data_IF_142120963418
#
_entry.id   IF_142120963418
#
_cell.length_a   1.000
_cell.length_b   1.000
_cell.length_c   1.000
_cell.angle_alpha   90.00
_cell.angle_beta   90.00
_cell.angle_gamma   90.00
#
_symmetry.space_group_name_H-M   'P 1'
#
loop_
_entity.id
_entity.type
_entity.pdbx_description
1 polymer ?
#
# COMPACT_ATOMS: atom_id res chain seq x y z
N UNK A 1 35.51 -43.47 -31.51
CA UNK A 1 34.57 -43.85 -32.89
C UNK A 1 33.28 -44.18 -32.67
N UNK A 2 32.89 -45.83 -32.48
CA UNK A 2 31.60 -46.35 -32.28
C UNK A 2 30.70 -45.74 -31.30
N UNK A 3 30.91 -45.12 -29.96
CA UNK A 3 30.35 -45.13 -29.03
C UNK A 3 29.99 -43.44 -29.29
N UNK A 4 31.08 -42.49 -30.34
CA UNK A 4 30.67 -41.08 -30.55
C UNK A 4 29.50 -41.31 -31.60
N UNK A 5 29.90 -42.29 -32.87
CA UNK A 5 28.35 -42.45 -33.41
C UNK A 5 27.11 -42.36 -32.81
N UNK A 6 27.36 -43.66 -32.23
CA UNK A 6 26.17 -43.55 -31.47
C UNK A 6 25.73 -42.82 -30.63
N UNK A 7 26.24 -42.35 -29.62
CA UNK A 7 25.93 -40.92 -29.22
C UNK A 7 25.37 -39.69 -29.95
N UNK A 8 25.89 -39.64 -30.97
CA UNK A 8 25.50 -38.06 -31.91
C UNK A 8 23.85 -39.09 -32.50
N UNK A 9 23.53 -40.19 -33.05
CA UNK A 9 22.61 -40.67 -33.55
C UNK A 9 21.12 -40.78 -32.54
N UNK A 10 21.52 -41.28 -30.96
CA UNK A 10 21.07 -40.60 -29.82
C UNK A 10 20.43 -39.30 -30.00
N UNK A 11 21.19 -37.90 -29.72
CA UNK A 11 21.10 -36.48 -29.96
C UNK A 11 19.89 -36.42 -30.95
N UNK A 12 20.64 -37.14 -32.43
CA UNK A 12 19.75 -36.51 -33.57
C UNK A 12 17.99 -37.72 -33.38
N UNK A 13 17.79 -38.31 -32.42
CA UNK A 13 16.63 -39.18 -32.38
C UNK A 13 16.26 -38.24 -31.20
N UNK A 14 16.47 -38.11 -30.35
CA UNK A 14 16.08 -36.68 -28.96
C UNK A 14 15.58 -35.48 -29.71
N UNK A 15 16.50 -34.90 -30.47
CA UNK A 15 16.30 -33.74 -31.01
C UNK A 15 15.13 -34.18 -32.34
N UNK A 16 14.86 -34.57 -32.88
CA UNK A 16 13.64 -35.02 -33.58
C UNK A 16 12.59 -35.38 -32.91
N UNK A 17 12.59 -36.06 -31.82
CA UNK A 17 11.43 -36.14 -31.33
C UNK A 17 11.18 -35.01 -30.22
N UNK A 18 12.04 -34.14 -29.95
CA UNK A 18 11.61 -32.84 -29.15
C UNK A 18 10.92 -32.02 -30.53
N UNK A 19 11.41 -31.79 -31.58
CA UNK A 19 10.75 -30.84 -32.79
C UNK A 19 9.54 -31.61 -33.31
N UNK A 20 9.30 -32.97 -33.75
CA UNK A 20 7.66 -33.36 -33.37
C UNK A 20 7.18 -33.05 -32.34
N UNK A 21 7.12 -33.28 -30.93
CA UNK A 21 6.94 -33.14 -30.00
C UNK A 21 5.36 -31.27 -30.06
N UNK A 22 7.40 -30.89 -30.59
CA UNK A 22 7.12 -28.96 -30.29
C UNK A 22 6.34 -28.52 -32.00
N UNK A 23 5.92 -29.18 -32.86
CA UNK A 23 4.99 -29.00 -34.02
C UNK A 23 4.02 -29.41 -33.66
N UNK A 24 3.22 -30.68 -32.66
CA UNK A 24 2.20 -31.35 -32.53
C UNK A 24 1.73 -30.11 -31.59
N UNK A 25 2.24 -29.95 -30.49
CA UNK A 25 1.64 -29.07 -29.61
C UNK A 25 1.35 -27.59 -29.82
N UNK A 26 1.93 -27.25 -30.23
CA UNK A 26 2.40 -25.70 -30.75
C UNK A 26 1.07 -25.48 -31.64
N UNK A 27 0.74 -25.46 -32.76
CA UNK A 27 -1.09 -25.49 -32.53
C UNK A 27 -1.71 -25.28 -31.70
N UNK A 28 -2.12 -26.44 -30.55
CA UNK A 28 -2.93 -26.38 -29.65
C UNK A 28 -2.44 -25.33 -28.73
N UNK A 29 -1.03 -25.05 -28.60
CA UNK A 29 -0.99 -23.84 -27.58
C UNK A 29 -1.30 -22.63 -28.02
N UNK A 30 -1.24 -22.49 -29.52
CA UNK A 30 -1.25 -21.18 -30.27
C UNK A 30 -2.62 -20.95 -29.97
N UNK A 31 -3.51 -21.82 -30.18
CA UNK A 31 -4.83 -22.10 -30.37
C UNK A 31 -5.41 -21.47 -28.89
N UNK A 32 -4.92 -22.23 -28.08
CA UNK A 32 -5.16 -22.05 -26.25
C UNK A 32 -4.74 -20.72 -25.53
N UNK A 33 -3.90 -20.23 -26.43
CA UNK A 33 -2.74 -18.93 -25.94
C UNK A 33 -3.66 -17.70 -26.40
N UNK A 34 -4.11 -17.92 -27.86
CA UNK A 34 -5.29 -16.58 -28.50
C UNK A 34 -3.79 -15.48 -28.50
N UNK A 35 -2.85 -15.39 -29.11
CA UNK A 35 -1.69 -14.90 -29.08
C UNK A 35 -2.70 -13.46 -30.05
N UNK A 36 -3.49 -13.56 -30.66
CA UNK A 36 -4.11 -12.42 -31.55
C UNK A 36 -4.82 -11.79 -30.49
N UNK A 37 -5.64 -12.21 -29.42
CA UNK A 37 -6.15 -11.13 -28.87
C UNK A 37 -4.95 -10.23 -28.19
N UNK A 38 -3.91 -11.06 -27.63
CA UNK A 38 -2.72 -9.84 -26.70
C UNK A 38 -1.86 -9.18 -27.53
N UNK A 39 -2.24 -9.58 -29.62
CA UNK A 39 -1.45 -8.31 -30.55
C UNK A 39 -2.43 -7.39 -30.76
N UNK A 40 -3.77 -7.53 -30.13
CA UNK A 40 -4.77 -6.79 -30.47
C UNK A 40 -5.15 -5.70 -29.62
N UNK A 41 -4.97 -5.88 -27.86
CA UNK A 41 -4.54 -5.39 -27.07
C UNK A 41 -3.52 -4.87 -26.69
N UNK A 42 -2.23 -4.96 -27.65
CA UNK A 42 -1.12 -4.16 -27.38
C UNK A 42 -1.24 -3.41 -29.08
N UNK A 43 -1.85 -2.90 -29.51
CA UNK A 43 -1.97 -2.37 -30.91
C UNK A 43 -3.47 -0.99 -30.61
N UNK A 44 -3.95 -1.94 -29.29
CA UNK A 44 -5.24 -0.88 -28.76
C UNK A 44 -4.06 0.57 -28.66
N UNK A 45 -4.47 1.58 -28.97
CA UNK A 45 -3.86 2.96 -28.26
C UNK A 45 -4.72 2.69 -27.18
N UNK A 46 -3.51 3.28 -26.38
CA UNK A 46 -3.41 2.92 -24.98
C UNK A 46 -3.64 4.66 -24.01
N UNK A 47 -3.73 5.43 -24.68
CA UNK A 47 -3.75 6.98 -24.04
C UNK A 47 -4.00 7.95 -25.53
N UNK A 48 -4.63 8.77 -25.33
CA UNK A 48 -4.68 9.89 -26.06
C UNK A 48 -4.89 11.49 -24.96
N UNK A 49 -4.53 12.32 -26.24
CA UNK A 49 -4.42 13.85 -25.25
C UNK A 49 -6.17 14.33 -24.98
N UNK A 50 -6.05 14.62 -23.85
CA UNK A 50 -7.21 15.34 -23.48
C UNK A 50 -8.07 16.08 -24.33
N UNK A 51 -6.83 17.17 -25.15
CA UNK A 51 -7.13 17.86 -25.92
C UNK A 51 -6.42 18.48 -27.49
N UNK A 52 -7.00 17.06 -28.46
CA UNK A 52 -5.94 16.80 -29.50
C UNK A 52 -5.60 18.41 -30.33
N UNK A 53 -6.05 19.39 -29.74
CA UNK A 53 -5.43 20.40 -30.72
C UNK A 53 -4.04 21.70 -29.68
N UNK A 54 -4.21 20.98 -28.41
CA UNK A 54 -3.05 21.13 -27.70
C UNK A 54 -2.17 20.76 -26.92
N UNK A 55 -1.11 20.55 -28.00
CA UNK A 55 0.34 19.78 -27.56
C UNK A 55 0.34 19.48 -26.02
N UNK A 56 0.63 20.26 -25.40
CA UNK A 56 0.38 20.83 -23.67
C UNK A 56 -0.54 19.85 -22.94
N UNK A 57 -1.52 19.49 -23.59
CA UNK A 57 -2.82 18.88 -23.05
C UNK A 57 -2.15 17.34 -21.99
N UNK A 58 -2.91 17.24 -21.42
CA UNK A 58 -2.64 15.93 -20.20
C UNK A 58 -3.09 14.67 -21.19
N UNK A 59 -2.01 14.06 -21.26
CA UNK A 59 -2.67 12.44 -21.84
C UNK A 59 -3.54 11.62 -20.69
N UNK A 60 -4.53 11.23 -21.66
CA UNK A 60 -5.69 10.06 -20.54
C UNK A 60 -5.73 8.82 -21.08
N UNK A 61 -5.66 7.99 -20.62
CA UNK A 61 -5.77 6.39 -20.55
C UNK A 61 -7.50 6.68 -21.68
N UNK A 62 -7.47 5.91 -23.06
CA UNK A 62 -8.11 4.98 -23.68
C UNK A 62 -8.86 3.74 -23.55
N UNK A 63 -10.10 3.84 -23.36
CA UNK A 63 -10.63 2.61 -23.32
C UNK A 63 -10.77 1.42 -22.06
N UNK A 64 -10.25 3.03 -21.10
CA UNK A 64 -10.83 2.40 -19.58
C UNK A 64 -12.25 2.53 -19.16
N UNK A 65 -12.29 1.18 -18.47
CA UNK A 65 -13.28 1.44 -17.52
C UNK A 65 -13.02 2.08 -16.46
N UNK A 66 -12.59 3.71 -16.29
CA UNK A 66 -12.02 4.14 -15.61
C UNK A 66 -12.98 4.29 -14.59
N UNK A 67 -12.44 4.47 -13.62
CA UNK A 67 -14.04 5.36 -12.02
C UNK A 67 -14.30 6.90 -12.85
N UNK A 68 -15.71 7.07 -13.16
CA UNK A 68 -16.50 8.05 -14.44
C UNK A 68 -15.91 9.18 -13.68
N UNK A 69 -15.86 9.13 -11.72
CA UNK A 69 -15.33 10.17 -11.34
C UNK A 69 -13.69 10.32 -10.88
N UNK A 70 -12.47 11.54 -11.00
CA UNK A 70 -11.59 11.51 -10.56
C UNK A 70 -11.01 11.71 -9.40
N UNK A 71 -10.47 10.84 -8.80
CA UNK A 71 -10.12 11.27 -7.07
C UNK A 71 -10.09 12.66 -7.29
N UNK A 72 -9.14 13.17 -8.10
CA UNK A 72 -8.92 14.86 -8.20
C UNK A 72 -10.03 15.74 -8.52
N UNK A 73 -11.13 15.13 -8.61
CA UNK A 73 -12.19 16.20 -8.61
C UNK A 73 -12.35 16.42 -7.06
N UNK A 74 -11.93 15.54 -5.95
CA UNK A 74 -11.65 16.41 -4.79
C UNK A 74 -11.49 17.59 -4.39
N UNK A 75 -11.72 18.28 -3.22
CA UNK A 75 -11.34 19.65 -3.44
C UNK A 75 -10.00 19.46 -2.54
N UNK A 76 -9.81 18.31 -1.63
CA UNK A 76 -8.62 18.29 -0.82
C UNK A 76 -8.58 17.11 -0.50
N UNK A 77 -6.90 16.49 -0.11
CA UNK A 77 -6.88 15.16 -0.06
C UNK A 77 -7.42 14.38 1.33
N UNK A 78 -8.18 14.76 2.01
CA UNK A 78 -8.87 14.10 3.04
C UNK A 78 -9.87 13.86 2.26
N UNK A 79 -10.83 14.70 1.72
CA UNK A 79 -12.03 14.36 1.11
C UNK A 79 -11.77 13.73 0.02
N UNK A 80 -10.54 13.21 -0.62
CA UNK A 80 -10.18 12.24 -1.59
C UNK A 80 -10.54 10.95 -1.33
N UNK A 81 -10.83 10.41 -0.23
CA UNK A 81 -10.99 9.42 0.06
C UNK A 81 -12.41 9.42 0.40
N UNK A 82 -12.88 10.06 0.82
CA UNK A 82 -14.78 10.07 0.86
C UNK A 82 -15.07 10.16 -0.52
N UNK A 83 -14.36 11.08 -1.54
CA UNK A 83 -15.17 10.91 -2.82
C UNK A 83 -14.77 9.56 -3.55
N UNK A 84 -14.06 9.10 -3.23
CA UNK A 84 -13.73 8.20 -4.21
C UNK A 84 -14.95 6.93 -3.35
N UNK A 85 -15.02 6.92 -1.97
CA UNK A 85 -15.91 6.26 -1.55
C UNK A 85 -17.36 6.15 -1.81
N UNK A 86 -17.79 7.51 -2.04
CA UNK A 86 -19.10 7.52 -2.66
C UNK A 86 -19.37 7.08 -3.53
N UNK A 87 -18.38 7.19 -4.83
CA UNK A 87 -18.18 6.89 -6.09
C UNK A 87 -17.95 5.12 -5.86
N UNK A 88 -17.50 4.44 -5.32
CA UNK A 88 -17.06 2.96 -5.36
C UNK A 88 -17.42 2.30 -4.40
N UNK A 89 -18.05 2.93 -3.03
CA UNK A 89 -17.71 2.62 -1.80
C UNK A 89 -18.07 0.74 -1.42
N UNK A 90 -19.10 0.55 -2.07
CA UNK A 90 -19.46 -1.09 -2.02
C UNK A 90 -19.30 -1.76 -3.20
N UNK A 91 -18.84 -1.69 -4.04
CA UNK A 91 -18.76 -2.42 -5.33
C UNK A 91 -17.10 -3.07 -5.98
N UNK A 92 -16.12 -1.64 -4.98
CA UNK A 92 -14.99 -2.29 -5.75
C UNK A 92 -14.11 -2.15 -4.42
N UNK A 93 -13.15 -3.11 -4.34
CA UNK A 93 -12.30 -3.36 -3.57
C UNK A 93 -11.19 -2.22 -4.16
N UNK A 94 -10.61 -1.87 -2.67
CA UNK A 94 -9.40 -1.14 -3.29
C UNK A 94 -7.55 -1.67 -2.12
N UNK A 95 -7.71 -2.29 -0.99
CA UNK A 95 -6.83 -2.89 -0.67
C UNK A 95 -6.76 -4.20 -0.31
N UNK A 96 -6.15 -5.21 -1.56
CA UNK A 96 -5.95 -6.63 -0.62
C UNK A 96 -4.43 -6.73 0.25
N UNK A 97 -4.76 -7.42 1.30
CA UNK A 97 -3.75 -7.75 2.47
C UNK A 97 -3.48 -9.51 2.13
N UNK A 98 -2.20 -9.81 2.26
CA UNK A 98 -1.44 -11.25 2.03
C UNK A 98 -2.14 -11.95 3.23
N UNK A 99 -2.48 -12.56 3.39
CA UNK A 99 -2.48 -13.44 4.57
C UNK A 99 -2.31 -14.71 4.75
N UNK A 100 -1.52 -15.01 5.76
CA UNK A 100 -1.25 -16.98 5.67
C UNK A 100 -1.19 -17.09 6.77
N UNK A 101 -2.72 -18.61 6.83
CA UNK A 101 -2.99 -19.22 7.81
C UNK A 101 -2.96 -20.54 6.99
N UNK A 102 -2.41 -21.65 7.94
CA UNK A 102 -2.82 -22.91 7.73
C UNK A 102 -1.34 -23.38 6.73
N UNK A 103 -0.96 -22.72 6.23
CA UNK A 103 0.21 -23.09 5.88
C UNK A 103 -0.13 -22.50 3.95
N UNK A 104 -1.54 -21.63 3.64
CA UNK A 104 -1.67 -21.28 3.18
C UNK A 104 -1.98 -19.65 2.71
N UNK A 105 -1.68 -19.46 1.61
CA UNK A 105 -1.92 -17.60 1.34
C UNK A 105 -3.01 -17.35 0.05
N UNK A 106 -3.75 -16.55 1.03
CA UNK A 106 -4.79 -15.96 0.49
C UNK A 106 -4.78 -14.35 0.81
N UNK A 107 -5.73 -13.40 0.03
CA UNK A 107 -5.91 -12.08 0.01
C UNK A 107 -7.40 -12.02 0.69
N UNK A 108 -7.19 -10.78 1.67
CA UNK A 108 -8.09 -10.20 2.42
C UNK A 108 -8.70 -8.99 1.74
N UNK A 109 -9.82 -8.42 1.04
CA UNK A 109 -9.68 -7.55 0.23
C UNK A 109 -10.74 -6.42 1.30
N UNK A 110 -10.34 -4.89 1.11
CA UNK A 110 -10.95 -3.72 1.56
C UNK A 110 -11.74 -3.65 0.66
N UNK A 111 -12.94 -2.91 0.85
CA UNK A 111 -13.55 -2.00 -0.06
C UNK A 111 -13.11 -0.74 0.31
N UNK A 112 -14.08 0.32 -0.38
CA UNK A 112 -13.46 1.67 -0.36
C UNK A 112 -14.37 2.13 0.80
N UNK A 113 -15.20 1.78 0.87
CA UNK A 113 -16.14 1.73 2.57
C UNK A 113 -15.58 1.25 3.19
N UNK A 114 -14.87 -0.08 3.57
CA UNK A 114 -14.15 -0.52 4.67
C UNK A 114 -13.36 0.41 4.99
N UNK A 115 -12.16 0.53 4.23
CA UNK A 115 -11.40 1.55 4.29
C UNK A 115 -11.96 2.79 4.51
N UNK A 116 -12.30 3.80 4.43
CA UNK A 116 -12.89 4.96 5.19
C UNK A 116 -13.76 4.80 6.38
N UNK A 117 -14.70 3.68 6.79
CA UNK A 117 -14.61 3.85 8.49
C UNK A 117 -13.48 3.23 9.17
N UNK A 118 -12.22 2.69 8.76
CA UNK A 118 -11.27 2.71 9.54
C UNK A 118 -10.45 3.76 9.67
N UNK A 119 -10.50 4.26 8.94
CA UNK A 119 -9.91 5.55 8.71
C UNK A 119 -10.68 6.46 9.36
N UNK A 120 -11.77 6.81 9.43
CA UNK A 120 -12.69 7.52 10.38
C UNK A 120 -12.85 7.39 11.98
N UNK A 121 -12.53 5.94 12.30
CA UNK A 121 -12.39 5.48 13.64
C UNK A 121 -10.74 5.51 14.28
N UNK A 122 -10.21 5.53 13.17
CA UNK A 122 -8.23 5.94 13.27
C UNK A 122 -8.35 7.17 13.55
N UNK A 123 -8.82 8.19 12.97
CA UNK A 123 -8.62 9.48 13.20
C UNK A 123 -9.55 10.31 14.29
N UNK A 124 -10.59 9.91 14.67
CA UNK A 124 -11.55 9.77 15.85
C UNK A 124 -10.45 9.75 17.52
N UNK A 125 -9.55 8.26 16.86
CA UNK A 125 -9.02 7.76 18.49
C UNK A 125 -7.74 8.71 18.48
N UNK A 126 -6.55 9.32 17.38
CA UNK A 126 -6.22 9.99 17.09
C UNK A 126 -6.18 11.42 17.49
N UNK A 127 -7.24 11.68 17.45
CA UNK A 127 -7.94 13.20 18.27
C UNK A 127 -7.75 12.75 19.00
N UNK A 128 -8.50 11.94 19.68
CA UNK A 128 -8.42 11.99 21.60
C UNK A 128 -6.96 11.56 21.76
N UNK A 129 -6.14 10.87 20.96
CA UNK A 129 -4.39 10.91 21.82
C UNK A 129 -4.28 12.64 21.80
N UNK A 130 -4.76 13.13 20.83
CA UNK A 130 -4.12 15.12 20.90
C UNK A 130 -3.93 15.51 19.78
N UNK A 131 -4.11 14.25 18.67
CA UNK A 131 -3.13 15.07 17.29
C UNK A 131 -4.55 15.87 16.71
N UNK A 132 -4.06 16.86 16.67
CA UNK A 132 -4.95 18.37 15.49
C UNK A 132 -4.28 18.47 14.27
N UNK A 133 -4.23 19.97 13.47
CA UNK A 133 -4.57 20.46 12.52
C UNK A 133 -2.94 20.91 12.56
N UNK A 134 -1.83 20.64 11.54
CA UNK A 134 -1.03 21.47 11.74
C UNK A 134 0.41 20.29 12.86
N UNK A 135 -0.39 19.23 13.40
CA UNK A 135 0.89 18.48 14.24
C UNK A 135 1.37 17.61 13.47
N UNK A 136 2.54 17.37 13.29
CA UNK A 136 3.68 16.27 12.65
C UNK A 136 3.44 14.86 13.23
N UNK A 137 2.92 14.14 12.76
CA UNK A 137 2.41 13.03 13.05
C UNK A 137 3.57 11.64 12.20
N UNK A 138 4.70 11.42 12.63
CA UNK A 138 5.55 10.31 12.00
C UNK A 138 5.48 8.79 12.00
N UNK A 139 5.13 8.34 10.54
CA UNK A 139 5.24 7.06 10.76
C UNK A 139 5.84 6.46 10.19
N UNK A 140 6.72 5.10 10.77
CA UNK A 140 7.69 4.58 10.58
C UNK A 140 7.50 3.19 10.80
N UNK A 141 6.71 2.87 9.56
CA UNK A 141 6.54 1.28 9.59
C UNK A 141 6.77 0.56 7.94
N UNK A 142 6.97 -0.48 7.74
CA UNK A 142 6.74 -1.26 6.77
C UNK A 142 5.40 -0.89 5.88
N UNK A 143 5.55 -1.43 4.35
CA UNK A 143 4.45 -1.56 3.45
C UNK A 143 3.46 -2.20 4.23
N UNK A 144 2.16 -1.17 5.08
CA UNK A 144 1.32 -2.45 5.36
C UNK A 144 0.22 -1.93 5.22
N UNK A 145 -1.30 -2.36 5.54
CA UNK A 145 -2.53 -1.67 5.28
C UNK A 145 -2.85 -0.61 6.71
N UNK A 146 -2.17 -1.03 7.39
CA UNK A 146 -2.42 0.13 8.64
C UNK A 146 -1.69 1.21 8.48
N UNK A 147 -0.54 1.30 7.62
CA UNK A 147 0.02 2.61 7.21
C UNK A 147 -0.38 3.64 6.69
N UNK A 148 -1.38 2.69 5.31
CA UNK A 148 -1.98 4.09 4.73
C UNK A 148 -3.37 4.27 5.40
N UNK A 149 -4.03 3.29 6.35
CA UNK A 149 -5.08 3.83 6.83
C UNK A 149 -4.85 5.28 8.37
N UNK A 150 -2.98 4.86 8.52
CA UNK A 150 -2.84 6.25 9.49
C UNK A 150 -2.53 7.19 8.75
N UNK A 151 -1.81 7.20 7.45
CA UNK A 151 -1.90 8.48 6.67
C UNK A 151 -3.00 9.32 6.35
N UNK A 152 -3.91 8.35 6.13
CA UNK A 152 -5.53 9.02 5.87
C UNK A 152 -5.77 9.62 6.77
N UNK A 153 -6.15 8.71 7.95
CA UNK A 153 -6.36 9.51 9.03
C UNK A 153 -5.69 10.98 9.84
N UNK A 154 -4.61 11.07 9.10
CA UNK A 154 -3.66 12.59 9.52
C UNK A 154 -4.32 13.36 9.20
N UNK A 155 -4.05 12.94 7.32
CA UNK A 155 -4.88 14.16 6.30
C UNK A 155 -6.03 14.50 7.02
N UNK A 156 -6.80 13.23 7.62
CA UNK A 156 -8.53 13.85 7.74
C UNK A 156 -8.71 14.72 8.91
N UNK A 157 -7.43 14.79 10.02
CA UNK A 157 -7.17 15.95 10.49
C UNK A 157 -6.73 17.16 10.54
N UNK A 158 -6.33 17.25 9.37
CA UNK A 158 -5.30 18.67 9.05
C UNK A 158 -4.00 18.15 9.57
N UNK A 159 -3.65 17.25 9.92
CA UNK A 159 -1.93 16.54 10.19
C UNK A 159 -1.26 16.64 9.11
N UNK A 160 -0.02 16.80 9.64
CA UNK A 160 1.23 16.37 8.68
C UNK A 160 2.08 15.11 8.29
N UNK A 161 1.65 14.19 7.70
CA UNK A 161 2.25 13.21 7.77
C UNK A 161 3.96 13.11 7.02
N UNK A 162 4.75 12.82 8.37
CA UNK A 162 6.03 12.54 8.28
C UNK A 162 6.53 10.79 8.06
N UNK A 163 7.50 10.31 7.60
CA UNK A 163 7.78 9.18 7.19
C UNK A 163 9.18 8.66 7.38
N UNK A 164 9.61 7.72 8.00
CA UNK A 164 10.80 6.97 8.02
C UNK A 164 10.86 5.88 7.44
N UNK A 165 11.65 5.40 6.27
CA UNK A 165 11.90 3.87 6.30
C UNK A 165 12.53 3.05 7.01
N UNK A 166 11.52 1.82 6.73
CA UNK A 166 12.01 1.18 7.94
C UNK A 166 13.25 0.25 8.02
N UNK A 167 14.33 0.68 6.74
CA UNK A 167 15.54 -0.02 7.08
C UNK A 167 16.34 1.34 7.61
N UNK A 168 15.98 2.07 8.10
CA UNK A 168 17.01 3.25 8.12
C UNK A 168 17.39 2.97 9.65
N UNK A 169 19.18 3.08 9.33
CA UNK A 169 19.70 3.38 10.52
C UNK A 169 19.53 4.36 11.22
N UNK A 170 20.17 4.08 12.65
CA UNK A 170 19.84 4.72 14.18
C UNK A 170 20.38 6.30 13.87
N UNK A 171 21.20 6.61 13.24
CA UNK A 171 21.54 8.17 13.20
C UNK A 171 20.79 8.92 12.32
N UNK A 172 20.37 8.07 11.15
CA UNK A 172 19.37 8.66 10.37
C UNK A 172 17.75 8.96 10.76
N UNK A 173 17.73 7.87 12.27
CA UNK A 173 16.43 8.14 12.57
C UNK A 173 16.18 8.68 13.37
N UNK A 174 17.15 9.60 14.64
CA UNK A 174 17.78 10.58 15.13
C UNK A 174 17.89 11.61 14.64
N UNK A 175 18.37 12.09 12.95
CA UNK A 175 18.46 12.86 12.33
C UNK A 175 17.07 13.43 11.72
N UNK A 176 15.84 12.50 11.09
CA UNK A 176 15.16 12.45 10.83
C UNK A 176 13.79 13.19 11.86
N UNK A 177 13.89 12.28 12.94
CA UNK A 177 12.85 12.65 14.06
C UNK A 177 13.57 14.55 14.57
N UNK A 178 14.73 14.58 14.84
CA UNK A 178 14.46 15.88 15.37
C UNK A 178 15.26 17.35 14.27
N UNK A 179 15.14 16.74 12.72
CA UNK A 179 14.99 17.96 11.89
C UNK A 179 13.49 17.99 12.01
N UNK A 180 12.24 17.46 11.92
CA UNK A 180 11.05 17.28 11.86
C UNK A 180 10.27 17.61 13.16
N UNK A 181 10.76 17.52 14.25
CA UNK A 181 10.60 17.63 15.39
C UNK A 181 9.18 17.23 15.99
N UNK A 182 8.81 16.10 15.34
CA UNK A 182 7.67 15.15 15.62
C UNK A 182 7.49 15.23 16.96
N UNK A 183 5.83 15.33 17.40
CA UNK A 183 5.16 14.67 18.68
C UNK A 183 4.77 13.22 18.91
N UNK A 184 4.46 12.84 17.77
CA UNK A 184 3.48 11.65 18.02
C UNK A 184 4.27 10.65 16.69
N UNK A 185 4.48 9.22 16.98
CA UNK A 185 5.00 8.31 16.28
C UNK A 185 4.36 7.08 15.83
N UNK A 186 3.73 6.56 15.31
CA UNK A 186 3.25 5.46 14.71
C UNK A 186 4.32 4.39 13.63
N UNK A 187 4.44 3.39 14.83
CA UNK A 187 5.51 2.46 14.72
C UNK A 187 4.98 1.18 14.30
N UNK A 188 5.83 0.24 13.94
CA UNK A 188 5.49 -1.01 14.35
C UNK A 188 6.50 -2.09 16.04
N UNK A 189 5.98 -3.02 15.95
CA UNK A 189 6.99 -3.41 16.99
C UNK A 189 8.31 -3.80 16.78
N UNK A 190 8.45 -3.76 15.56
CA UNK A 190 9.73 -4.21 14.88
C UNK A 190 10.93 -2.54 15.38
N UNK A 191 10.01 -1.93 14.34
CA UNK A 191 10.96 -0.51 14.82
C UNK A 191 10.69 0.35 16.32
N UNK A 192 9.68 -0.03 16.82
CA UNK A 192 9.46 0.24 18.45
C UNK A 192 10.84 0.27 19.17
N UNK A 193 11.60 -1.12 18.79
CA UNK A 193 13.04 -1.70 19.34
C UNK A 193 14.15 -0.49 18.85
N UNK A 194 13.86 0.23 17.81
CA UNK A 194 15.57 0.44 17.26
C UNK A 194 14.72 2.31 17.88
N UNK A 195 13.27 2.85 18.14
CA UNK A 195 12.90 3.98 18.28
C UNK A 195 13.19 4.15 20.05
N UNK A 196 13.27 3.04 20.92
CA UNK A 196 13.12 3.25 21.95
C UNK A 196 14.73 3.14 22.11
N UNK A 197 16.22 2.91 21.78
CA UNK A 197 16.82 3.28 21.76
C UNK A 197 17.67 4.42 21.76
N UNK A 198 16.78 5.29 20.75
CA UNK A 198 17.16 6.36 20.36
C UNK A 198 16.18 7.33 21.26
N UNK A 199 15.27 6.94 21.96
CA UNK A 199 14.82 7.70 22.81
C UNK A 199 15.26 9.49 23.57
N UNK A 200 15.90 8.89 23.96
CA UNK A 200 17.59 9.91 24.62
C UNK A 200 17.61 10.91 23.61
N UNK A 201 17.85 10.46 22.48
CA UNK A 201 18.55 11.92 21.90
C UNK A 201 17.25 12.41 20.42
N UNK A 202 15.64 12.11 21.01
CA UNK A 202 14.67 12.81 20.26
C UNK A 202 13.61 12.89 21.35
N UNK A 203 13.73 13.85 22.08
CA UNK A 203 13.39 14.55 23.17
C UNK A 203 12.20 15.04 22.44
N UNK A 204 11.69 15.53 21.06
CA UNK A 204 10.37 15.75 21.26
C UNK A 204 9.01 14.90 20.57
N UNK A 205 9.10 13.12 20.46
CA UNK A 205 8.47 12.37 21.36
C UNK A 205 7.99 12.83 22.14
N UNK A 206 6.05 12.46 22.05
CA UNK A 206 5.65 12.34 23.37
C UNK A 206 4.71 11.48 23.37
N UNK A 207 3.95 10.80 22.23
CA UNK A 207 3.67 9.85 22.22
C UNK A 207 3.86 8.37 21.20
N UNK A 208 3.87 7.40 21.55
CA UNK A 208 4.06 6.68 20.41
C UNK A 208 2.62 5.21 20.17
N UNK A 209 2.44 5.09 18.93
CA UNK A 209 1.33 4.34 18.68
C UNK A 209 1.99 3.23 18.13
N UNK A 210 2.05 1.93 18.29
CA UNK A 210 2.18 0.49 18.15
C UNK A 210 1.29 0.08 17.29
N UNK A 211 1.70 -0.06 16.34
CA UNK A 211 0.90 -0.86 14.84
C UNK A 211 0.55 -2.50 15.32
N UNK A 212 1.43 -3.16 16.49
CA UNK A 212 1.10 -5.02 16.70
C UNK A 212 0.63 -4.96 17.78
N UNK A 213 -0.05 -4.02 18.51
CA UNK A 213 -0.74 -3.93 19.76
C UNK A 213 -0.13 -4.39 21.51
N UNK A 214 1.04 -3.93 21.15
CA UNK A 214 1.60 -4.40 22.41
C UNK A 214 1.82 -2.99 23.31
N UNK A 215 1.17 -2.63 24.41
CA UNK A 215 0.63 -1.39 25.60
C UNK A 215 1.83 -2.03 26.89
N UNK A 216 3.00 -1.66 26.40
CA UNK A 216 3.81 -1.80 27.36
C UNK A 216 4.96 -0.48 27.42
N UNK A 217 4.09 0.42 27.86
CA UNK A 217 4.96 1.46 28.36
C UNK A 217 6.00 1.41 29.65
N UNK A 218 7.05 1.49 29.31
CA UNK A 218 7.91 1.92 30.19
C UNK A 218 8.58 2.94 31.32
N UNK A 219 7.43 3.98 31.25
CA UNK A 219 6.98 5.71 32.49
C UNK A 219 8.02 6.15 31.27
N UNK A 220 8.78 5.99 30.49
CA UNK A 220 9.21 7.16 30.07
C UNK A 220 8.65 8.01 28.77
N UNK A 221 7.69 7.44 27.63
CA UNK A 221 6.93 7.95 27.20
C UNK A 221 5.65 7.19 27.01
N UNK A 222 4.33 7.55 26.72
CA UNK A 222 2.87 7.10 26.81
C UNK A 222 2.91 6.27 25.06
N UNK A 223 2.57 4.78 25.56
CA UNK A 223 2.70 3.78 24.38
C UNK A 223 0.97 3.28 24.51
N UNK A 224 0.71 3.59 23.26
CA UNK A 224 -0.93 2.89 22.83
C UNK A 224 -0.73 1.89 21.74
N UNK A 225 -1.46 0.91 22.00
CA UNK A 225 -1.88 0.22 20.42
C UNK A 225 -2.86 0.70 19.68
N UNK A 226 -2.31 0.75 18.31
CA UNK A 226 -3.55 1.16 17.12
C UNK A 226 -4.98 0.76 17.46
N UNK A 227 -5.38 -0.46 17.49
CA UNK A 227 -6.33 -1.55 17.60
C UNK A 227 -6.90 -0.79 19.06
N UNK A 228 -6.18 -0.08 19.78
CA UNK A 228 -6.93 0.60 20.85
C UNK A 228 -7.66 1.66 20.72
N UNK A 229 -6.69 2.83 19.68
CA UNK A 229 -7.13 4.06 19.05
C UNK A 229 -8.10 3.60 18.55
N UNK A 230 -7.91 2.86 17.36
CA UNK A 230 -9.67 2.50 16.40
C UNK A 230 -10.56 1.99 17.36
N UNK A 231 -10.48 1.27 18.58
CA UNK A 231 -11.56 1.01 19.57
C UNK A 231 -12.44 2.25 20.16
N UNK A 232 -11.31 3.03 20.66
CA UNK A 232 -11.27 4.23 21.05
C UNK A 232 -12.35 5.51 20.28
N UNK A 233 -11.74 6.05 19.06
CA UNK A 233 -12.97 5.99 17.97
C UNK A 233 -13.66 5.80 17.83
N UNK A 234 -13.76 4.54 17.58
CA UNK A 234 -14.99 3.65 16.98
C UNK A 234 -16.63 4.09 18.30
N UNK A 235 -15.71 4.04 19.35
CA UNK A 235 -16.78 4.93 20.50
C UNK A 235 -17.27 5.75 20.72
N UNK A 236 -16.20 6.96 20.00
CA UNK A 236 -16.03 8.12 20.20
C UNK A 236 -17.44 9.04 19.21
N UNK A 237 -18.04 9.61 19.68
CA UNK A 237 -19.13 10.51 19.32
C UNK A 237 -18.45 12.01 18.60
N UNK A 238 -16.75 11.94 17.96
CA UNK A 238 -16.38 13.71 18.07
C UNK A 238 -16.63 13.26 16.82
N UNK A 239 -17.00 14.42 16.08
CA UNK A 239 -17.09 15.05 14.84
C UNK A 239 -15.75 15.31 13.95
N UNK A 240 -15.09 14.47 12.92
CA UNK A 240 -14.25 15.18 12.01
C UNK A 240 -14.08 16.60 11.66
N UNK A 241 -13.23 17.45 11.22
CA UNK A 241 -14.09 18.63 10.14
C UNK A 241 -14.25 18.12 8.95
#
# INVERSE_FOLDING_TARGET
MLNEILSNIVIKLINSLVIAYTYTTLPLYYYRQKPWLRLKKAREERALPENPLDPGSAWRRTGSTDPKVSALEAGTVDCMLETAAKNYGKNYTIVGVKVHDGGKYFYDWFTYGDVIRRVDHIAKGLKLVGVGAGDKVLIFAETRLEWILCAFAVFKLGGIVTTLFAQLGLDGIVHGINQTQVKYAITTKQQLIKLRSVLSQTPSIQKIIDMDGQSMGDGTVDIMSLKQVEMNGKKSDIKLS
#
